data_IF_592990407393
#
_entry.id   IF_592990407393
#
_cell.length_a   1.000
_cell.length_b   1.000
_cell.length_c   1.000
_cell.angle_alpha   90.00
_cell.angle_beta   90.00
_cell.angle_gamma   90.00
#
_symmetry.space_group_name_H-M   'P 1'
#
loop_
_entity.id
_entity.type
_entity.pdbx_description
1 polymer ?
#
# COMPACT_ATOMS: atom_id res chain seq x y z
N UNK A 1 -10.35 14.88 41.44
CA UNK A 1 -10.51 13.45 40.67
C UNK A 1 -9.31 13.93 39.86
N UNK A 2 -8.17 13.42 39.51
CA UNK A 2 -6.38 13.43 39.49
C UNK A 2 -6.93 14.00 37.77
N UNK A 3 -7.64 13.38 37.13
CA UNK A 3 -7.45 12.85 35.79
C UNK A 3 -8.48 14.53 34.86
N UNK A 4 -8.00 15.25 36.09
CA UNK A 4 -8.91 16.60 35.70
C UNK A 4 -7.72 17.78 35.46
N UNK A 5 -6.86 17.56 35.72
CA UNK A 5 -5.48 18.60 35.74
C UNK A 5 -5.42 18.65 34.36
N UNK A 6 -5.29 19.78 33.95
CA UNK A 6 -4.99 20.31 32.42
C UNK A 6 -4.20 20.51 31.96
N UNK A 7 -2.89 20.17 32.43
CA UNK A 7 -1.02 19.43 32.32
C UNK A 7 -0.88 18.28 32.79
N UNK A 8 -0.38 17.59 31.79
CA UNK A 8 0.27 18.19 30.25
C UNK A 8 -0.64 17.43 29.23
N UNK A 9 -1.53 17.51 29.12
CA UNK A 9 -2.74 16.72 27.94
C UNK A 9 -1.83 17.24 26.40
N UNK A 10 -1.50 18.37 26.13
CA UNK A 10 -1.34 18.46 24.93
C UNK A 10 -0.05 17.78 24.62
N UNK A 11 0.94 17.54 25.37
CA UNK A 11 2.02 16.88 25.19
C UNK A 11 2.06 15.50 25.24
N UNK A 12 0.91 14.94 26.14
CA UNK A 12 0.74 13.41 25.89
C UNK A 12 -0.11 12.93 24.52
N UNK A 13 -0.92 14.02 24.25
CA UNK A 13 -1.73 13.45 22.96
C UNK A 13 -0.48 14.15 21.92
N UNK A 14 0.38 14.61 21.73
CA UNK A 14 1.75 15.30 20.76
C UNK A 14 2.48 13.88 20.71
N UNK A 15 3.06 13.31 22.04
CA UNK A 15 4.08 12.52 21.61
C UNK A 15 3.42 11.21 21.21
N UNK A 16 1.80 10.89 21.48
CA UNK A 16 1.21 9.68 21.45
C UNK A 16 1.24 10.00 19.45
N UNK A 17 0.47 10.77 19.03
CA UNK A 17 0.59 11.53 17.85
C UNK A 17 1.71 11.24 16.95
N UNK A 18 3.17 11.52 17.47
CA UNK A 18 3.75 11.29 16.71
C UNK A 18 4.69 10.03 17.17
N UNK A 19 4.30 8.72 17.41
CA UNK A 19 4.54 7.46 18.23
C UNK A 19 3.89 6.84 17.02
N UNK A 20 2.84 7.15 17.10
CA UNK A 20 1.30 6.61 15.91
C UNK A 20 1.89 6.76 14.44
N UNK A 21 1.86 7.81 13.84
CA UNK A 21 2.63 8.27 12.56
C UNK A 21 4.24 7.72 11.96
N UNK A 22 4.67 7.59 12.84
CA UNK A 22 5.84 6.68 13.14
C UNK A 22 6.05 4.99 12.30
N UNK A 23 5.21 4.68 13.66
CA UNK A 23 4.94 3.11 13.13
C UNK A 23 3.79 3.22 12.04
N UNK A 24 2.78 3.86 11.31
CA UNK A 24 2.29 3.89 10.62
C UNK A 24 2.72 3.94 9.45
N UNK A 25 3.87 5.21 9.07
CA UNK A 25 4.50 5.33 8.08
C UNK A 25 5.06 3.75 7.36
N UNK A 26 6.02 3.79 8.67
CA UNK A 26 6.51 1.85 8.29
C UNK A 26 6.08 1.06 8.03
N UNK A 27 4.67 0.85 8.52
CA UNK A 27 3.96 -0.31 8.04
C UNK A 27 3.52 0.29 6.32
N UNK A 28 2.96 1.79 6.48
CA UNK A 28 2.48 1.82 4.96
C UNK A 28 3.27 1.89 3.69
N UNK A 29 4.72 2.17 4.12
CA UNK A 29 6.19 2.26 3.01
C UNK A 29 6.23 0.80 1.88
N UNK A 30 5.63 -0.15 2.90
CA UNK A 30 6.24 -1.70 2.46
C UNK A 30 4.74 -1.93 1.11
N UNK A 31 3.64 -0.97 1.43
CA UNK A 31 2.57 -1.02 0.31
C UNK A 31 3.43 -1.28 -1.33
N UNK A 32 3.54 -2.72 -1.72
CA UNK A 32 3.81 -2.69 -3.43
C UNK A 32 2.69 -2.64 -3.98
N UNK A 33 2.68 -1.20 -4.47
CA UNK A 33 1.64 -0.86 -5.55
C UNK A 33 1.70 -1.81 -6.81
N UNK A 34 1.14 -2.79 -6.83
CA UNK A 34 0.67 -4.08 -8.20
C UNK A 34 0.03 -2.54 -9.46
N UNK A 35 1.08 -1.62 -9.73
CA UNK A 35 0.88 -0.90 -11.18
C UNK A 35 1.62 -1.62 -11.87
N UNK A 36 0.99 -2.60 -12.66
CA UNK A 36 1.53 -3.15 -13.89
C UNK A 36 0.25 -4.72 -14.46
N UNK A 37 -0.82 -4.71 -14.39
CA UNK A 37 -1.41 -5.67 -15.31
C UNK A 37 -0.59 -5.28 -16.75
N UNK A 38 0.69 -5.43 -16.46
CA UNK A 38 1.88 -5.56 -17.49
C UNK A 38 0.81 -5.61 -18.80
N UNK A 39 1.65 -4.52 -19.91
CA UNK A 39 1.51 -5.16 -21.08
C UNK A 39 1.32 -6.52 -21.50
N UNK A 40 0.58 -6.93 -21.23
CA UNK A 40 0.67 -8.22 -21.69
C UNK A 40 0.08 -8.07 -22.99
N UNK A 41 1.08 -7.91 -24.25
CA UNK A 41 1.13 -8.04 -25.53
C UNK A 41 1.18 -9.34 -25.41
N UNK A 42 -0.01 -10.02 -25.53
CA UNK A 42 -0.03 -10.75 -25.95
C UNK A 42 -0.25 -10.13 -27.74
N UNK A 43 1.26 -10.20 -28.06
CA UNK A 43 1.27 -10.41 -29.87
C UNK A 43 0.55 -11.34 -29.92
N UNK A 44 -0.33 -11.47 -30.40
CA UNK A 44 -1.26 -12.45 -30.94
C UNK A 44 -0.76 -13.08 -32.15
N UNK A 45 0.27 -13.78 -32.07
CA UNK A 45 0.83 -14.74 -33.00
C UNK A 45 -0.75 -15.66 -33.06
N UNK A 46 -1.63 -15.11 -33.71
CA UNK A 46 -2.26 -16.16 -34.64
C UNK A 46 -1.67 -16.93 -35.69
N UNK A 47 -0.47 -17.63 -35.12
CA UNK A 47 -0.34 -19.08 -35.91
C UNK A 47 -1.71 -19.47 -36.71
N UNK A 48 -2.23 -19.54 -37.85
CA UNK A 48 -3.44 -20.45 -38.68
C UNK A 48 -3.06 -21.28 -37.94
N UNK A 49 -3.75 -22.37 -37.53
CA UNK A 49 -3.62 -23.95 -37.48
C UNK A 49 -3.84 -24.33 -38.11
N UNK A 50 -2.47 -24.60 -39.33
CA UNK A 50 -2.42 -25.23 -40.98
C UNK A 50 -2.65 -26.94 -40.16
N UNK A 51 -4.26 -27.15 -40.11
CA UNK A 51 -4.34 -28.25 -40.12
C UNK A 51 -3.99 -29.34 -41.38
N UNK A 52 -3.51 -31.19 -41.15
CA UNK A 52 -2.52 -31.04 -42.11
C UNK A 52 -2.83 -32.12 -43.50
N UNK A 53 -4.02 -31.59 -43.55
CA UNK A 53 -4.93 -32.72 -44.61
C UNK A 53 -6.01 -31.66 -45.54
N UNK A 54 -5.69 -30.20 -45.87
CA UNK A 54 -6.13 -29.70 -46.89
C UNK A 54 -4.83 -29.51 -48.03
#
# INVERSE_FOLDING_TARGET
>A
MPQLAPGPWFFILFSTWMVFLFFATMKTSKFTFLSDPSNLTFKNINTPWTWPWL
#
